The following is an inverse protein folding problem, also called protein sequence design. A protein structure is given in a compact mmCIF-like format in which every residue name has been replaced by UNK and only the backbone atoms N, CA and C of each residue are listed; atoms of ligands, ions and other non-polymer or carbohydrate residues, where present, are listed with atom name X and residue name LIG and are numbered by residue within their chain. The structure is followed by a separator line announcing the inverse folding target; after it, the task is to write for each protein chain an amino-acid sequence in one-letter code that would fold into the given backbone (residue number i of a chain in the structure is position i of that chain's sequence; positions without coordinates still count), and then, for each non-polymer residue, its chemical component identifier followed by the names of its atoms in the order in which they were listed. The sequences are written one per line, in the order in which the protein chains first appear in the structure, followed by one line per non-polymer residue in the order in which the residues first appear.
data_IF_301647652644
#
_entry.id   IF_301647652644
#
_cell.length_a   1.000
_cell.length_b   1.000
_cell.length_c   1.000
_cell.angle_alpha   90.00
_cell.angle_beta   90.00
_cell.angle_gamma   90.00
#
_symmetry.space_group_name_H-M   'P 1'
#
loop_
_entity.id
_entity.type
_entity.pdbx_description
1 polymer ?
#
# COMPACT_ATOMS: atom_id res chain seq x y z
N UNK A 1 3.32 -49.37 8.42
CA UNK A 1 2.48 -48.63 7.21
C UNK A 1 3.07 -47.19 6.97
N UNK A 2 4.56 -46.91 6.57
CA UNK A 2 4.37 -46.69 4.73
C UNK A 2 3.94 -45.27 4.71
N UNK A 3 4.51 -44.44 4.26
CA UNK A 3 4.85 -43.77 3.08
C UNK A 3 3.96 -42.86 2.77
N UNK A 4 4.02 -41.42 2.16
CA UNK A 4 5.56 -40.35 1.54
C UNK A 4 5.58 -39.08 1.89
N UNK A 5 6.21 -38.45 2.35
CA UNK A 5 7.86 -37.59 1.05
C UNK A 5 7.41 -37.80 0.20
N UNK A 6 7.58 -36.03 -0.45
CA UNK A 6 8.31 -35.64 -1.81
C UNK A 6 8.36 -34.10 -1.25
N UNK A 7 9.59 -33.41 -0.87
CA UNK A 7 10.87 -33.23 -1.61
C UNK A 7 10.76 -32.08 -2.19
N UNK A 8 11.28 -31.03 -2.31
CA UNK A 8 12.84 -30.19 -2.07
C UNK A 8 13.38 -29.35 -1.83
N UNK A 9 14.00 -28.83 -0.78
CA UNK A 9 14.99 -27.70 -0.33
C UNK A 9 16.39 -27.67 -0.90
N UNK A 10 17.19 -27.29 -1.47
CA UNK A 10 18.42 -27.08 -1.74
C UNK A 10 18.57 -26.15 -3.16
N UNK A 11 19.81 -25.26 -3.45
CA UNK A 11 20.86 -24.53 -2.16
C UNK A 11 21.54 -23.59 -2.52
N UNK A 12 21.72 -22.54 -1.69
CA UNK A 12 22.71 -21.79 -1.57
C UNK A 12 24.25 -22.27 -1.80
N UNK A 13 25.44 -21.32 -2.70
CA UNK A 13 26.76 -21.38 -1.72
C UNK A 13 27.74 -21.59 -2.83
N UNK A 14 28.35 -20.86 -3.75
CA UNK A 14 29.60 -20.54 -3.80
C UNK A 14 30.30 -19.57 -3.85
N UNK A 15 31.34 -18.49 -3.45
CA UNK A 15 32.00 -17.50 -3.85
C UNK A 15 33.15 -17.94 -4.12
N UNK A 16 33.52 -16.52 -4.89
CA UNK A 16 35.59 -16.44 -4.76
C UNK A 16 36.49 -17.49 -5.17
N UNK A 17 37.32 -17.58 -6.04
CA UNK A 17 38.39 -16.62 -6.28
C UNK A 17 39.07 -16.37 -7.75
N UNK A 18 40.05 -15.72 -8.05
CA UNK A 18 41.28 -16.02 -8.39
C UNK A 18 41.56 -15.22 -10.29
N UNK A 19 41.89 -14.39 -10.31
CA UNK A 19 42.37 -13.86 -12.05
C UNK A 19 44.11 -14.55 -12.29
N UNK A 20 44.85 -14.41 -13.20
CA UNK A 20 44.57 -13.33 -13.98
C UNK A 20 45.64 -13.86 -15.33
N UNK A 21 45.16 -13.27 -16.96
CA UNK A 21 45.81 -12.88 -18.17
C UNK A 21 45.76 -13.93 -19.21
N UNK A 22 46.22 -13.72 -20.64
CA UNK A 22 46.50 -12.98 -21.11
C UNK A 22 45.97 -13.52 -22.99
N UNK A 23 44.73 -12.30 -23.68
CA UNK A 23 45.15 -12.12 -25.16
C UNK A 23 45.04 -13.34 -25.94
N UNK A 24 43.93 -13.48 -26.89
CA UNK A 24 44.02 -13.06 -28.36
C UNK A 24 43.14 -12.80 -28.93
N UNK A 25 42.72 -11.56 -29.53
CA UNK A 25 41.85 -11.50 -30.71
C UNK A 25 41.22 -11.84 -31.91
N UNK A 26 39.79 -11.86 -31.47
CA UNK A 26 39.26 -12.23 -33.27
C UNK A 26 37.93 -11.73 -33.03
N UNK A 27 37.45 -10.31 -33.93
CA UNK A 27 36.52 -9.15 -34.13
C UNK A 27 35.45 -10.40 -34.54
N UNK A 28 33.95 -9.97 -33.81
CA UNK A 28 33.32 -10.13 -34.42
C UNK A 28 32.06 -9.21 -34.04
N UNK A 29 31.73 -8.49 -35.21
CA UNK A 29 31.04 -7.26 -35.11
C UNK A 29 29.43 -7.74 -34.83
N UNK A 30 28.19 -7.32 -33.45
CA UNK A 30 27.75 -7.48 -33.36
C UNK A 30 26.69 -5.95 -33.27
N UNK A 31 25.55 -5.88 -34.35
CA UNK A 31 25.24 -4.46 -33.73
C UNK A 31 24.49 -3.47 -32.64
N UNK A 32 25.28 -2.48 -32.52
CA UNK A 32 24.69 -1.47 -31.54
C UNK A 32 23.34 -1.03 -31.51
N UNK A 33 22.25 -1.96 -31.26
CA UNK A 33 21.12 -1.44 -30.97
C UNK A 33 20.75 -0.40 -29.08
N UNK A 34 21.27 0.72 -29.15
CA UNK A 34 20.88 1.99 -28.03
C UNK A 34 19.44 1.61 -28.12
N UNK A 35 19.41 1.39 -26.35
CA UNK A 35 18.20 1.51 -25.85
C UNK A 35 18.02 3.24 -25.24
N UNK A 36 17.49 3.83 -25.92
CA UNK A 36 17.28 5.29 -26.07
C UNK A 36 16.20 5.61 -25.16
N UNK A 37 16.35 5.10 -23.78
CA UNK A 37 15.06 5.97 -23.11
C UNK A 37 15.26 7.27 -23.10
N UNK A 38 14.34 7.92 -24.26
CA UNK A 38 14.35 9.51 -24.08
C UNK A 38 13.64 10.19 -22.98
N UNK A 39 14.37 11.00 -21.74
CA UNK A 39 13.90 11.80 -21.03
C UNK A 39 12.83 12.41 -20.98
N UNK A 40 11.87 12.35 -20.18
CA UNK A 40 10.18 13.15 -20.17
C UNK A 40 10.41 14.49 -20.58
N UNK A 41 10.45 15.24 -21.81
CA UNK A 41 10.43 16.71 -22.06
C UNK A 41 9.23 17.54 -21.24
N UNK A 42 10.00 17.95 -19.98
CA UNK A 42 9.04 19.05 -19.47
C UNK A 42 8.65 20.10 -19.92
N UNK A 43 7.26 20.40 -20.35
CA UNK A 43 6.94 21.62 -20.69
C UNK A 43 6.09 22.15 -19.78
N UNK A 44 6.57 23.28 -19.08
CA UNK A 44 5.73 24.17 -18.05
C UNK A 44 4.45 24.46 -18.79
N UNK A 45 3.47 24.19 -17.97
CA UNK A 45 2.14 24.34 -17.81
C UNK A 45 1.74 25.91 -16.87
N UNK A 46 1.42 26.61 -17.80
CA UNK A 46 0.48 27.92 -17.08
C UNK A 46 -0.64 27.14 -16.55
N UNK A 47 -1.04 27.83 -14.96
CA UNK A 47 -2.06 27.17 -14.57
C UNK A 47 -3.56 28.22 -14.89
N UNK A 48 -4.86 27.65 -15.03
CA UNK A 48 -6.13 28.33 -15.13
C UNK A 48 -7.34 27.08 -14.64
N UNK A 49 -7.91 27.34 -13.70
CA UNK A 49 -8.33 26.12 -13.02
C UNK A 49 -9.74 25.21 -13.24
N UNK A 50 -10.37 25.87 -14.24
CA UNK A 50 -11.79 25.02 -15.07
C UNK A 50 -11.70 24.65 -16.25
N UNK A 51 -10.78 24.78 -16.93
CA UNK A 51 -10.97 24.14 -18.46
C UNK A 51 -9.97 22.75 -18.09
N UNK A 52 -9.41 22.23 -17.38
CA UNK A 52 -8.09 21.64 -17.17
C UNK A 52 -8.73 20.44 -16.50
N UNK A 53 -9.75 20.15 -16.38
CA UNK A 53 -10.10 18.88 -15.74
C UNK A 53 -10.58 17.91 -17.19
N UNK A 54 -11.46 18.67 -17.93
CA UNK A 54 -11.76 18.11 -19.08
C UNK A 54 -10.40 17.52 -20.48
N UNK A 55 -9.68 18.52 -20.39
CA UNK A 55 -8.52 18.11 -20.78
C UNK A 55 -7.02 17.37 -20.46
N UNK A 56 -7.34 17.58 -19.06
CA UNK A 56 -6.33 16.33 -18.50
C UNK A 56 -7.31 14.71 -18.54
N UNK A 57 -8.54 15.06 -18.16
CA UNK A 57 -9.32 13.58 -18.78
C UNK A 57 -9.35 13.23 -19.91
N UNK A 58 -9.38 14.00 -21.35
CA UNK A 58 -8.77 13.60 -22.74
C UNK A 58 -7.53 13.12 -22.56
N UNK A 59 -6.01 14.28 -22.37
CA UNK A 59 -4.84 13.45 -22.10
C UNK A 59 -5.02 12.09 -21.34
N UNK A 60 -5.43 12.09 -20.34
CA UNK A 60 -5.03 10.62 -19.58
C UNK A 60 -5.83 9.65 -20.60
N UNK A 61 -6.77 9.69 -21.11
CA UNK A 61 -7.71 9.33 -21.99
C UNK A 61 -6.86 8.76 -23.31
N UNK A 62 -6.30 9.70 -23.65
CA UNK A 62 -5.48 9.65 -25.05
C UNK A 62 -4.01 9.01 -24.61
N UNK A 63 -3.39 9.11 -23.47
CA UNK A 63 -2.41 8.85 -23.63
C UNK A 63 -2.57 7.03 -22.48
N UNK A 64 -3.65 7.02 -22.20
CA UNK A 64 -4.09 5.12 -21.85
C UNK A 64 -4.50 4.72 -22.74
N UNK A 65 -5.13 5.38 -24.29
CA UNK A 65 -5.47 4.38 -25.25
C UNK A 65 -4.09 4.12 -26.11
N UNK A 66 -3.48 4.99 -26.03
CA UNK A 66 -1.94 4.80 -26.54
C UNK A 66 -0.77 4.29 -25.91
N UNK A 67 -1.03 3.90 -24.83
CA UNK A 67 0.04 2.40 -23.89
C UNK A 67 -1.10 1.69 -24.26
N UNK A 68 -2.28 1.33 -23.76
CA UNK A 68 -2.88 -0.10 -24.29
C UNK A 68 -2.43 -0.29 -25.66
N UNK A 69 -3.01 0.41 -26.64
CA UNK A 69 -2.35 0.44 -27.78
C UNK A 69 -0.83 -0.42 -28.14
N UNK A 70 0.15 0.21 -27.62
CA UNK A 70 1.36 -0.07 -27.29
C UNK A 70 1.54 -1.57 -26.87
N UNK A 71 0.54 -1.68 -25.97
CA UNK A 71 0.73 -3.20 -25.12
C UNK A 71 0.37 -3.98 -26.24
N UNK A 72 -0.84 -4.03 -26.34
CA UNK A 72 -1.23 -4.96 -27.24
C UNK A 72 -0.63 -5.07 -28.70
N UNK A 73 0.00 -3.96 -29.33
CA UNK A 73 1.14 -4.62 -30.17
C UNK A 73 2.25 -4.86 -29.95
N UNK A 74 2.72 -4.93 -28.49
CA UNK A 74 4.11 -5.83 -28.22
C UNK A 74 3.37 -7.14 -27.71
N UNK A 75 2.31 -7.42 -27.24
CA UNK A 75 2.30 -9.25 -26.95
C UNK A 75 2.10 -9.29 -27.95
N UNK A 76 1.02 -9.01 -29.11
CA UNK A 76 1.00 -9.52 -31.10
C UNK A 76 2.32 -9.84 -31.27
N UNK A 77 3.46 -8.92 -31.08
CA UNK A 77 4.50 -9.09 -31.86
C UNK A 77 5.44 -9.91 -31.23
N UNK A 78 5.42 -9.93 -30.25
CA UNK A 78 6.43 -11.22 -29.34
C UNK A 78 5.67 -12.29 -29.09
N UNK A 79 4.48 -12.77 -28.79
CA UNK A 79 3.76 -13.72 -28.68
C UNK A 79 2.36 -14.18 -29.35
N UNK A 80 2.09 -14.53 -30.17
CA UNK A 80 1.15 -14.57 -31.37
C UNK A 80 0.33 -15.41 -31.09
N UNK A 81 0.25 -16.39 -30.75
CA UNK A 81 -0.22 -17.51 -30.21
C UNK A 81 -1.58 -17.34 -28.78
N UNK A 82 -0.43 -17.10 -28.01
CA UNK A 82 -0.67 -16.53 -26.11
C UNK A 82 -2.23 -15.46 -26.75
N UNK A 83 -1.34 -13.99 -27.64
CA UNK A 83 -2.05 -13.43 -27.82
C UNK A 83 -3.96 -13.05 -28.06
N UNK A 84 -3.78 -14.24 -29.14
CA UNK A 84 -4.94 -14.61 -29.66
C UNK A 84 -5.95 -15.47 -28.70
N UNK A 85 -5.61 -16.36 -28.28
CA UNK A 85 -6.26 -16.62 -26.71
C UNK A 85 -6.21 -15.61 -25.71
N UNK A 86 -5.67 -14.89 -25.43
CA UNK A 86 -5.94 -14.45 -24.39
C UNK A 86 -6.93 -13.39 -24.60
N UNK A 87 -7.02 -12.78 -25.94
CA UNK A 87 -8.06 -11.65 -26.07
C UNK A 87 -9.32 -12.57 -26.99
N UNK A 88 -9.51 -13.57 -27.56
CA UNK A 88 -10.32 -14.38 -27.42
C UNK A 88 -11.25 -14.86 -25.83
N UNK A 89 -10.30 -15.22 -25.05
CA UNK A 89 -10.60 -15.25 -23.32
C UNK A 89 -10.89 -13.89 -22.76
N UNK A 90 -10.33 -12.75 -22.98
CA UNK A 90 -10.72 -11.95 -22.14
C UNK A 90 -11.90 -10.81 -22.74
N UNK A 91 -12.09 -11.21 -24.15
CA UNK A 91 -13.09 -10.68 -24.72
C UNK A 91 -14.65 -11.54 -24.45
N UNK A 92 -14.33 -12.65 -24.55
CA UNK A 92 -15.30 -14.01 -24.57
C UNK A 92 -16.02 -13.80 -23.13
N UNK A 93 -15.42 -14.10 -21.98
CA UNK A 93 -15.92 -13.78 -20.44
C UNK A 93 -16.61 -12.48 -20.68
N UNK A 94 -16.06 -11.11 -20.83
CA UNK A 94 -16.59 -9.82 -20.82
C UNK A 94 -17.79 -9.66 -21.52
N UNK A 95 -17.91 -10.47 -22.31
CA UNK A 95 -18.85 -10.05 -24.09
C UNK A 95 -19.99 -11.07 -23.56
N UNK A 96 -19.99 -11.66 -22.95
CA UNK A 96 -21.24 -12.68 -22.85
C UNK A 96 -21.57 -11.75 -21.13
N UNK A 97 -22.93 -11.06 -20.99
CA UNK A 97 -23.32 -10.49 -19.70
C UNK A 97 -23.82 -11.72 -19.12
N UNK A 98 -24.62 -13.14 -19.11
CA UNK A 98 -24.65 -13.69 -18.12
C UNK A 98 -23.19 -14.53 -17.60
N UNK A 99 -22.03 -14.61 -18.17
CA UNK A 99 -21.36 -14.42 -17.69
C UNK A 99 -20.34 -14.01 -16.87
N UNK A 100 -20.32 -12.34 -17.29
CA UNK A 100 -19.91 -11.87 -16.17
C UNK A 100 -20.91 -11.50 -15.18
N UNK A 101 -22.00 -11.41 -15.01
CA UNK A 101 -23.04 -12.00 -13.79
C UNK A 101 -22.08 -13.33 -12.72
N UNK A 102 -22.15 -14.15 -13.34
CA UNK A 102 -21.52 -14.62 -12.91
C UNK A 102 -20.00 -15.35 -11.95
N UNK A 103 -19.43 -14.54 -13.04
CA UNK A 103 -17.79 -14.09 -12.25
C UNK A 103 -18.08 -13.09 -11.33
N UNK A 104 -19.06 -12.23 -11.50
CA UNK A 104 -19.06 -11.33 -10.32
C UNK A 104 -19.45 -12.15 -8.94
N UNK A 105 -20.41 -12.57 -8.79
CA UNK A 105 -20.88 -13.93 -7.95
C UNK A 105 -19.65 -14.73 -7.61
N UNK A 106 -19.03 -15.47 -8.70
CA UNK A 106 -17.86 -16.21 -8.09
C UNK A 106 -16.96 -15.26 -6.96
N UNK A 107 -16.75 -14.19 -7.79
CA UNK A 107 -15.72 -13.06 -6.96
C UNK A 107 -16.29 -12.83 -6.00
N UNK A 108 -17.78 -12.82 -5.73
CA UNK A 108 -18.27 -12.58 -4.32
C UNK A 108 -18.02 -13.43 -3.58
N UNK A 109 -18.03 -15.16 -3.69
CA UNK A 109 -18.41 -15.89 -3.17
C UNK A 109 -16.66 -16.87 -2.73
N UNK A 110 -15.57 -15.72 -3.59
CA UNK A 110 -13.98 -16.08 -3.01
C UNK A 110 -13.43 -14.96 -2.46
N UNK A 111 -14.01 -13.95 -2.64
CA UNK A 111 -13.43 -12.43 -1.73
C UNK A 111 -14.41 -11.86 -1.15
N UNK A 112 -15.30 -12.71 0.02
CA UNK A 112 -16.48 -11.94 0.60
C UNK A 112 -15.55 -10.67 1.52
N UNK A 113 -14.14 -10.40 1.50
CA UNK A 113 -13.78 -9.35 2.32
C UNK A 113 -13.88 -8.09 1.84
N UNK A 114 -13.71 -8.02 0.36
CA UNK A 114 -13.64 -7.04 -0.62
C UNK A 114 -14.93 -6.29 -1.03
N UNK A 115 -15.56 -7.65 -1.65
CA UNK A 115 -16.74 -7.19 -2.39
C UNK A 115 -18.47 -7.04 -1.50
N UNK A 116 -18.27 -7.43 -0.62
CA UNK A 116 -19.04 -7.59 0.39
C UNK A 116 -18.86 -6.19 1.47
N UNK A 117 -20.00 -5.75 2.07
CA UNK A 117 -20.36 -4.51 2.92
C UNK A 117 -20.48 -5.69 4.09
N UNK A 118 -19.73 -5.22 5.30
CA UNK A 118 -19.63 -5.73 6.40
C UNK A 118 -21.08 -5.76 7.34
N UNK A 119 -22.14 -5.79 6.69
CA UNK A 119 -23.67 -5.70 6.73
C UNK A 119 -23.92 -7.19 6.48
N UNK A 120 -23.20 -7.38 5.11
CA UNK A 120 -23.60 -8.85 4.59
C UNK A 120 -22.68 -10.11 4.86
N UNK A 121 -22.09 -10.04 6.04
CA UNK A 121 -21.21 -10.94 6.66
C UNK A 121 -21.88 -11.85 7.60
N UNK A 122 -21.73 -13.22 7.35
CA UNK A 122 -21.84 -14.06 8.87
C UNK A 122 -21.48 -13.72 9.96
N UNK A 123 -22.16 -14.27 10.98
CA UNK A 123 -21.85 -13.73 12.01
C UNK A 123 -19.80 -14.30 12.52
N UNK A 124 -19.89 -15.21 12.03
CA UNK A 124 -18.29 -16.13 12.42
C UNK A 124 -17.66 -15.45 11.38
N UNK A 125 -17.76 -15.24 10.13
CA UNK A 125 -16.92 -14.47 9.07
C UNK A 125 -16.75 -12.60 9.64
N UNK A 126 -17.65 -12.39 10.60
CA UNK A 126 -17.01 -11.13 11.03
C UNK A 126 -16.20 -11.25 12.15
N UNK A 127 -16.08 -12.42 13.08
CA UNK A 127 -15.03 -12.75 13.73
C UNK A 127 -13.70 -12.96 13.58
N UNK A 128 -13.90 -13.88 12.17
CA UNK A 128 -13.02 -14.79 11.61
C UNK A 128 -12.23 -13.20 11.11
N UNK A 129 -12.74 -12.25 10.94
CA UNK A 129 -11.79 -11.43 9.86
C UNK A 129 -11.79 -10.17 10.64
N UNK A 130 -12.25 -10.25 11.91
CA UNK A 130 -11.80 -9.00 12.20
C UNK A 130 -10.78 -9.27 13.40
N UNK A 131 -10.03 -11.01 13.90
CA UNK A 131 -9.38 -11.70 14.06
C UNK A 131 -7.98 -11.40 13.22
N UNK A 132 -7.92 -11.46 11.76
CA UNK A 132 -7.19 -11.11 10.87
C UNK A 132 -6.72 -10.15 10.74
N UNK A 133 -7.61 -8.84 10.95
CA UNK A 133 -7.21 -7.36 10.87
C UNK A 133 -6.35 -7.18 12.32
N UNK A 134 -6.79 -8.01 13.46
CA UNK A 134 -5.72 -7.70 14.43
C UNK A 134 -4.99 -8.41 14.10
N UNK A 135 -4.97 -9.00 14.06
CA UNK A 135 -3.36 -9.92 13.79
C UNK A 135 -2.36 -8.69 12.41
N UNK A 136 -2.77 -8.37 11.24
CA UNK A 136 -2.13 -7.28 10.83
C UNK A 136 -1.66 -6.08 11.29
N UNK A 137 -2.82 -5.57 12.39
CA UNK A 137 -2.74 -4.22 13.36
C UNK A 137 -1.38 -4.79 13.79
N UNK A 138 -1.06 -6.11 14.70
CA UNK A 138 -0.56 -6.66 15.71
C UNK A 138 0.87 -6.54 14.99
N UNK A 139 1.25 -6.81 14.16
CA UNK A 139 2.28 -7.52 13.04
C UNK A 139 2.82 -5.53 12.57
N UNK A 140 2.19 -4.55 12.48
CA UNK A 140 2.66 -3.33 12.04
C UNK A 140 3.38 -2.39 13.59
N UNK A 141 2.66 -2.41 14.69
CA UNK A 141 3.20 -1.92 15.57
C UNK A 141 4.60 -1.97 15.84
N UNK A 142 5.09 -3.12 15.89
CA UNK A 142 7.10 -3.24 16.14
C UNK A 142 7.79 -2.47 14.82
N UNK A 143 6.99 -2.72 13.52
CA UNK A 143 7.54 -1.92 12.46
C UNK A 143 7.30 -0.58 12.67
N UNK A 144 6.23 0.05 13.03
CA UNK A 144 6.32 1.56 13.45
C UNK A 144 6.88 1.99 14.70
N UNK A 145 7.43 1.62 15.71
CA UNK A 145 8.02 1.83 16.93
C UNK A 145 9.73 1.88 16.33
N UNK A 146 10.25 0.40 15.50
CA UNK A 146 11.67 0.74 14.92
C UNK A 146 11.83 1.68 14.02
N UNK A 147 10.25 2.50 13.01
CA UNK A 147 11.03 3.69 12.25
C UNK A 147 10.80 5.04 13.29
N UNK A 148 10.17 4.91 14.38
CA UNK A 148 10.46 5.81 15.21
C UNK A 148 11.74 6.17 15.59
N UNK A 149 12.18 4.89 16.10
CA UNK A 149 13.58 4.86 16.92
C UNK A 149 14.46 5.41 15.58
N UNK A 150 14.75 5.21 14.70
CA UNK A 150 15.14 5.82 13.32
C UNK A 150 15.20 6.65 12.85
N UNK A 151 14.23 7.12 13.59
CA UNK A 151 14.03 8.67 13.27
C UNK A 151 14.38 9.43 14.15
N UNK A 152 14.03 9.44 15.95
CA UNK A 152 15.03 10.03 16.87
C UNK A 152 16.42 10.30 16.63
N UNK A 153 17.28 10.04 16.13
CA UNK A 153 18.41 10.78 15.91
C UNK A 153 18.13 12.62 15.06
N UNK A 154 17.56 12.35 14.21
CA UNK A 154 17.22 13.62 13.48
C UNK A 154 16.49 14.78 14.14
N UNK A 155 15.83 14.46 15.04
CA UNK A 155 15.54 15.47 15.88
C UNK A 155 15.94 16.49 16.29
N UNK A 156 15.54 17.66 16.32
CA UNK A 156 16.70 18.37 16.81
C UNK A 156 16.74 19.00 17.71
N UNK A 157 15.68 19.10 18.91
CA UNK A 157 15.57 19.32 20.30
C UNK A 157 15.82 17.96 21.21
N UNK A 158 17.08 17.94 22.16
CA UNK A 158 17.47 17.60 23.43
C UNK A 158 16.09 16.72 24.15
N UNK A 159 15.24 17.85 24.34
CA UNK A 159 14.61 17.55 25.65
C UNK A 159 13.29 16.40 24.67
N UNK A 160 12.87 16.78 23.58
CA UNK A 160 11.55 15.92 22.80
C UNK A 160 12.84 14.28 22.23
N UNK A 161 13.70 14.49 22.34
CA UNK A 161 14.50 13.09 21.49
C UNK A 161 14.29 12.34 22.77
N UNK A 162 14.53 12.59 24.36
CA UNK A 162 14.92 12.52 25.17
C UNK A 162 13.31 11.57 25.51
N UNK A 163 12.36 12.43 25.76
CA UNK A 163 10.93 12.29 25.72
C UNK A 163 10.55 11.18 24.64
N UNK A 164 11.06 10.90 23.86
CA UNK A 164 10.07 10.01 22.24
C UNK A 164 10.83 8.82 22.60
N UNK A 165 12.17 8.73 22.99
CA UNK A 165 13.06 7.40 23.19
C UNK A 165 12.31 7.29 24.73
N UNK A 166 12.10 7.48 25.84
CA UNK A 166 11.21 6.92 26.89
C UNK A 166 9.99 6.52 26.32
N UNK A 167 9.29 7.22 25.83
CA UNK A 167 7.79 6.89 25.49
C UNK A 167 7.79 5.46 24.73
N UNK A 168 8.74 5.72 23.39
CA UNK A 168 9.19 3.73 23.02
C UNK A 168 9.91 3.00 23.60
N UNK A 169 10.38 3.17 24.97
CA UNK A 169 11.04 2.36 25.93
C UNK A 169 9.41 1.56 26.41
N UNK A 170 8.64 2.68 26.63
CA UNK A 170 7.68 2.56 27.72
C UNK A 170 6.89 1.95 26.96
N UNK A 171 6.65 2.30 25.99
CA UNK A 171 5.43 1.22 24.44
C UNK A 171 5.94 -0.56 24.67
N UNK A 172 7.14 -0.66 24.45
CA UNK A 172 7.96 -1.55 24.31
C UNK A 172 7.69 -2.80 25.23
N UNK A 173 7.97 -1.75 26.99
CA UNK A 173 7.64 -2.90 28.14
C UNK A 173 5.88 -2.79 28.39
N UNK A 174 5.49 -2.68 27.91
CA UNK A 174 3.64 -2.53 27.36
C UNK A 174 3.00 -1.79 28.69
N UNK A 175 3.98 -0.93 28.98
CA UNK A 175 2.98 0.50 29.95
C UNK A 175 2.76 1.31 29.31
N UNK A 176 1.37 1.92 29.56
CA UNK A 176 0.35 2.61 28.79
C UNK A 176 1.02 4.03 29.31
N UNK A 177 1.55 4.88 28.14
CA UNK A 177 2.53 6.43 28.16
C UNK A 177 0.97 7.67 28.82
N UNK A 178 1.47 8.16 29.77
CA UNK A 178 0.34 8.78 30.39
C UNK A 178 0.07 10.16 29.64
N UNK A 179 -1.09 11.00 29.25
CA UNK A 179 -1.68 12.01 28.30
C UNK A 179 -0.89 13.17 27.99
N UNK A 180 -0.19 13.17 29.42
CA UNK A 180 1.15 14.59 29.50
C UNK A 180 1.59 14.08 28.79
N UNK A 181 2.66 12.87 28.52
CA UNK A 181 3.57 12.48 27.61
C UNK A 181 3.51 12.66 26.52
N UNK A 182 2.24 12.01 25.97
CA UNK A 182 1.61 11.85 24.49
C UNK A 182 1.75 14.13 24.54
N UNK A 183 0.97 14.31 24.88
CA UNK A 183 0.72 16.05 24.49
C UNK A 183 2.01 16.79 24.04
N UNK A 184 3.15 16.31 24.96
CA UNK A 184 4.30 17.12 24.87
C UNK A 184 5.08 16.59 23.77
N UNK A 185 4.75 15.51 22.96
CA UNK A 185 5.25 15.08 21.51
C UNK A 185 4.80 15.37 20.74
N UNK A 186 3.35 16.30 21.37
CA UNK A 186 2.68 17.17 19.70
C UNK A 186 3.37 17.67 18.87
N UNK A 187 4.57 18.61 18.88
CA UNK A 187 5.12 19.69 18.33
C UNK A 187 5.83 19.05 17.29
N UNK A 188 6.39 16.98 17.55
CA UNK A 188 7.55 16.39 16.95
C UNK A 188 6.81 15.73 15.78
N UNK A 189 5.31 15.80 15.78
CA UNK A 189 4.98 15.10 15.05
C UNK A 189 3.78 16.10 14.04
N UNK A 190 3.93 17.28 14.11
CA UNK A 190 3.51 18.68 13.46
C UNK A 190 4.57 18.84 12.44
N UNK A 191 5.85 19.22 13.00
CA UNK A 191 7.18 19.25 12.29
C UNK A 191 7.76 18.22 11.26
N UNK A 192 9.10 18.63 10.87
CA UNK A 192 10.19 17.37 10.18
C UNK A 192 10.53 17.16 11.56
N UNK A 193 10.83 16.07 11.71
CA UNK A 193 10.74 14.96 10.91
C UNK A 193 9.89 13.73 10.33
N UNK A 194 8.76 14.21 11.93
CA UNK A 194 7.60 13.17 11.88
C UNK A 194 5.88 13.35 10.99
N UNK A 195 6.53 14.61 10.29
CA UNK A 195 5.21 14.93 10.08
C UNK A 195 4.64 14.50 8.89
N UNK A 196 3.14 14.43 8.40
CA UNK A 196 2.28 13.39 7.76
C UNK A 196 2.77 13.56 6.16
N UNK A 197 3.33 14.98 6.08
CA UNK A 197 3.56 14.99 4.72
C UNK A 197 5.37 14.33 4.12
N UNK A 198 5.93 14.60 5.17
CA UNK A 198 7.05 14.32 5.32
C UNK A 198 8.12 12.90 5.71
N UNK A 199 6.85 12.27 6.39
CA UNK A 199 6.79 10.50 6.88
C UNK A 199 7.92 10.12 5.60
N UNK A 200 8.83 9.23 5.63
CA UNK A 200 9.22 7.86 4.99
C UNK A 200 7.62 7.03 4.15
N UNK A 201 8.46 6.78 3.00
CA UNK A 201 7.52 5.96 2.59
C UNK A 201 7.22 4.75 2.93
N UNK A 202 7.87 3.83 3.82
CA UNK A 202 7.96 2.51 4.41
C UNK A 202 7.28 2.71 5.66
N UNK A 203 7.50 3.86 6.41
CA UNK A 203 6.71 4.46 7.72
C UNK A 203 5.41 4.28 7.46
N UNK A 204 4.78 5.11 6.12
CA UNK A 204 3.64 5.38 5.67
C UNK A 204 2.27 3.74 5.08
N UNK A 205 3.75 2.80 4.67
CA UNK A 205 3.27 1.71 4.50
C UNK A 205 2.74 0.88 5.88
N UNK A 206 4.09 1.04 7.05
CA UNK A 206 3.28 0.28 7.96
C UNK A 206 1.94 1.13 8.95
N UNK A 207 1.95 2.21 8.51
CA UNK A 207 1.01 3.22 9.57
C UNK A 207 -0.19 2.96 8.82
N UNK A 208 -0.31 2.53 7.54
CA UNK A 208 -1.41 2.25 6.47
C UNK A 208 -2.01 0.84 6.91
N UNK A 209 -1.36 -0.33 6.96
CA UNK A 209 -1.07 -1.45 7.11
C UNK A 209 -1.69 -1.42 8.83
N UNK A 210 -0.91 -0.50 9.71
CA UNK A 210 -2.13 -0.62 10.97
C UNK A 210 -2.94 0.06 11.28
N UNK A 211 -3.76 0.66 9.99
CA UNK A 211 -5.04 1.40 9.91
C UNK A 211 -5.92 0.57 9.01
N UNK A 212 -5.83 -0.82 8.61
CA UNK A 212 -6.31 -1.91 7.86
C UNK A 212 -6.43 -1.06 6.05
N UNK A 213 -5.58 -0.16 5.65
CA UNK A 213 -5.39 0.10 4.44
C UNK A 213 -4.68 -0.83 3.42
N UNK A 214 -5.22 -0.41 2.21
CA UNK A 214 -4.72 -1.67 1.31
C UNK A 214 -3.56 -0.78 0.93
N UNK A 215 -2.07 -2.10 1.50
CA UNK A 215 -1.16 -1.52 1.72
C UNK A 215 -0.32 -1.35 0.34
N UNK A 216 -0.59 -2.04 -0.96
CA UNK A 216 0.12 -2.35 -2.29
C UNK A 216 -0.33 -0.93 -3.07
N UNK A 217 -0.68 0.19 -2.39
CA UNK A 217 -0.74 1.50 -3.41
C UNK A 217 0.80 2.10 -3.31
N UNK A 218 1.26 3.19 -4.02
CA UNK A 218 2.12 3.60 -4.02
C UNK A 218 1.80 4.49 -2.80
N UNK A 219 3.22 4.76 -2.63
CA UNK A 219 3.30 6.07 -1.50
C UNK A 219 2.37 6.66 -1.35
N UNK A 220 2.48 8.38 -2.51
CA UNK A 220 1.69 9.05 -2.78
C UNK A 220 0.16 8.77 -2.26
N UNK A 221 -0.98 7.64 -3.16
CA UNK A 221 -1.85 7.69 -2.78
C UNK A 221 -2.10 7.01 -1.06
N UNK A 222 -1.06 6.18 -0.72
CA UNK A 222 -1.35 5.93 1.06
C UNK A 222 -1.38 6.86 1.76
N UNK A 223 -0.51 7.84 1.36
CA UNK A 223 -0.56 9.42 2.45
C UNK A 223 -1.77 10.11 2.07
N UNK A 224 -2.13 10.26 0.95
CA UNK A 224 -3.80 10.59 0.56
C UNK A 224 -4.98 10.14 1.26
N UNK A 225 -4.94 8.48 1.36
CA UNK A 225 -5.97 7.43 2.02
C UNK A 225 -5.88 7.93 3.40
N UNK A 226 -4.47 7.72 3.88
CA UNK A 226 -4.63 8.02 5.70
C UNK A 226 -5.05 9.60 5.89
N UNK A 227 -4.74 10.55 4.78
CA UNK A 227 -5.06 11.87 5.65
C UNK A 227 -6.79 12.07 5.32
N UNK A 228 -7.40 11.28 4.35
CA UNK A 228 -8.71 11.31 4.31
C UNK A 228 -9.08 10.21 5.57
N UNK A 229 -8.52 9.41 5.69
CA UNK A 229 -9.11 8.05 6.92
C UNK A 229 -8.79 9.24 8.44
N UNK A 230 -7.83 10.12 8.62
CA UNK A 230 -7.59 10.53 9.33
C UNK A 230 -8.89 11.59 9.64
N UNK A 231 -9.01 12.22 8.39
CA UNK A 231 -9.88 13.29 8.43
C UNK A 231 -11.15 12.73 8.61
N UNK A 232 -11.90 12.03 8.61
CA UNK A 232 -13.13 10.99 8.55
C UNK A 232 -13.12 10.97 10.03
N UNK A 233 -12.27 10.03 11.01
CA UNK A 233 -12.18 9.75 12.00
C UNK A 233 -12.30 11.40 12.83
N UNK A 234 -11.87 12.52 12.53
CA UNK A 234 -11.41 13.69 13.45
C UNK A 234 -13.14 14.17 12.98
N UNK A 235 -13.99 14.38 11.92
CA UNK A 235 -15.32 14.76 11.64
C UNK A 235 -15.81 13.68 12.68
N UNK A 236 -15.69 12.25 12.89
CA UNK A 236 -16.32 11.62 13.38
C UNK A 236 -16.68 11.70 14.92
N UNK A 237 -15.05 12.18 15.41
CA UNK A 237 -15.40 12.62 16.90
C UNK A 237 -15.60 13.98 17.51
N UNK A 238 -15.78 14.87 16.13
CA UNK A 238 -16.81 16.01 16.46
C UNK A 238 -18.09 15.39 16.18
N UNK A 239 -18.31 14.56 15.78
CA UNK A 239 -20.33 14.08 15.85
C UNK A 239 -20.07 13.65 16.78
N UNK A 240 -19.41 13.17 17.27
CA UNK A 240 -19.89 12.20 18.62
C UNK A 240 -19.63 13.37 20.00
N UNK A 241 -18.79 14.56 19.86
CA UNK A 241 -18.47 15.30 20.71
C UNK A 241 -19.52 16.29 21.15
N UNK A 242 -20.55 16.26 19.72
CA UNK A 242 -21.91 16.91 19.45
C UNK A 242 -23.26 16.40 20.31
N UNK A 243 -23.21 15.18 19.36
CA UNK A 243 -24.28 14.05 19.91
C UNK A 243 -24.03 13.41 21.22
N UNK A 244 -23.21 13.44 21.82
CA UNK A 244 -23.19 12.68 22.94
C UNK A 244 -22.87 11.39 22.85
N UNK A 245 -22.12 10.39 23.70
CA UNK A 245 -21.71 9.35 23.90
C UNK A 245 -22.91 8.54 24.45
N UNK A 246 -24.11 9.26 25.02
CA UNK A 246 -25.07 8.72 25.54
C UNK A 246 -26.53 7.85 24.78
N UNK A 247 -26.20 8.30 23.43
CA UNK A 247 -27.12 8.09 22.12
C UNK A 247 -26.56 6.56 21.21
N UNK A 248 -25.08 6.40 21.51
CA UNK A 248 -24.68 5.18 20.81
C UNK A 248 -25.09 3.97 20.86
N UNK A 249 -25.59 3.04 20.63
CA UNK A 249 -26.04 1.76 20.77
C UNK A 249 -24.42 1.02 21.01
N UNK A 250 -24.52 -0.30 21.96
CA UNK A 250 -23.12 -0.67 22.48
C UNK A 250 -22.61 -1.74 20.98
N UNK A 251 -22.96 -1.73 19.67
CA UNK A 251 -22.51 -2.02 18.52
C UNK A 251 -21.66 -0.80 17.95
N UNK A 252 -22.45 0.41 17.84
CA UNK A 252 -21.51 1.56 17.59
C UNK A 252 -20.24 2.01 18.76
N UNK A 253 -20.41 1.67 19.99
CA UNK A 253 -19.21 2.07 20.66
C UNK A 253 -18.03 1.03 20.13
N UNK A 254 -18.63 -0.60 20.13
CA UNK A 254 -17.32 -1.30 20.09
C UNK A 254 -17.07 -1.30 18.38
N UNK A 255 -17.72 -0.76 17.29
CA UNK A 255 -17.21 -0.19 16.23
C UNK A 255 -16.25 0.70 16.25
N UNK A 256 -16.78 1.93 16.94
CA UNK A 256 -16.46 2.99 17.33
C UNK A 256 -14.51 3.19 17.49
N UNK A 257 -14.79 2.30 18.88
CA UNK A 257 -13.53 2.22 19.31
C UNK A 257 -12.46 0.94 18.29
N UNK A 258 -12.90 0.22 17.72
CA UNK A 258 -12.41 -0.81 16.89
C UNK A 258 -11.68 -0.01 15.68
N UNK A 259 -12.49 0.81 14.73
CA UNK A 259 -11.77 1.68 13.93
C UNK A 259 -10.85 2.45 14.34
N UNK A 260 -10.45 3.03 15.79
CA UNK A 260 -9.92 3.90 16.05
C UNK A 260 -8.22 3.88 16.73
N UNK A 261 -8.10 2.17 17.29
CA UNK A 261 -7.38 1.33 17.50
C UNK A 261 -7.59 0.46 18.33
#
# INVERSE_FOLDING_TARGET
MALSRVCWARSAVWGSAVTPGHFVTRRLQLGRSGLAWGAPRSSKLHLSPKADVKNLMSYVVTKTKAINGKYHRFLGRHFPRFYVLYTIFMKGIISIPPFANYLVFLLMYLFPRQLLIRHFWTPKQQTDFLDIYHAFRKQSHPEIISYLEKVIPFISDAGLRWRLTDLCTKIQRGTHPAIHDILALRECFSNHPLGMNQLQALHVKALSRAMLLTSYLPPPLLRHRLKTHTTVIHQLDKALAKLGIGQLTAQEVKSACYLRG
#
